data_IF_412663633549
#
_entry.id   IF_412663633549
#
_cell.length_a   1.000
_cell.length_b   1.000
_cell.length_c   1.000
_cell.angle_alpha   90.00
_cell.angle_beta   90.00
_cell.angle_gamma   90.00
#
_symmetry.space_group_name_H-M   'P 1'
#
loop_
_entity.id
_entity.type
_entity.pdbx_description
1 polymer ?
#
# COMPACT_ATOMS: atom_id res chain seq x y z
N UNK A 1 31.17 -20.01 6.91
CA UNK A 1 32.09 -19.63 5.76
C UNK A 1 31.94 -18.40 5.29
N UNK A 2 33.10 -17.90 4.89
CA UNK A 2 32.83 -16.52 4.44
C UNK A 2 32.70 -16.48 3.05
N UNK A 3 31.96 -15.85 2.60
CA UNK A 3 31.64 -16.05 0.74
C UNK A 3 31.38 -14.74 0.66
N UNK A 4 30.88 -14.34 -0.79
CA UNK A 4 31.28 -12.87 -1.44
C UNK A 4 30.29 -11.63 -0.56
N UNK A 5 29.50 -11.70 -0.26
CA UNK A 5 28.12 -11.35 0.58
C UNK A 5 28.24 -11.29 1.91
N UNK A 6 29.28 -12.01 2.40
CA UNK A 6 29.70 -11.94 4.37
C UNK A 6 31.33 -11.53 4.02
N UNK A 7 32.11 -10.82 3.21
CA UNK A 7 32.89 -10.19 3.46
C UNK A 7 33.00 -9.82 4.78
N UNK A 8 34.29 -9.68 5.72
CA UNK A 8 34.28 -9.17 6.73
C UNK A 8 33.86 -7.55 6.75
N UNK A 9 32.77 -7.77 7.70
CA UNK A 9 32.18 -6.32 7.90
C UNK A 9 33.10 -5.53 8.89
N UNK A 10 33.50 -4.38 8.80
CA UNK A 10 34.08 -3.65 9.72
C UNK A 10 33.31 -2.98 10.94
N UNK A 11 32.08 -3.04 10.65
CA UNK A 11 31.01 -2.81 11.45
C UNK A 11 29.84 -3.39 10.99
N UNK A 12 28.94 -3.71 12.11
CA UNK A 12 27.46 -4.30 11.63
C UNK A 12 27.43 -5.59 12.27
N UNK A 13 25.55 -5.74 12.09
CA UNK A 13 25.11 -7.48 12.68
C UNK A 13 25.09 -8.06 11.54
N UNK A 14 25.07 -9.71 11.67
CA UNK A 14 24.79 -10.69 11.08
C UNK A 14 24.08 -11.37 11.72
N UNK A 15 22.80 -11.66 10.96
CA UNK A 15 21.87 -12.85 11.42
C UNK A 15 21.64 -13.79 10.81
N UNK A 16 22.17 -15.05 11.21
CA UNK A 16 21.64 -16.30 10.08
C UNK A 16 20.55 -17.24 10.84
N UNK A 17 19.52 -17.29 9.95
CA UNK A 17 18.75 -18.32 10.75
C UNK A 17 18.74 -19.90 9.79
N UNK A 18 18.35 -20.91 11.11
CA UNK A 18 19.19 -21.79 10.59
C UNK A 18 17.93 -23.20 10.26
N UNK A 19 17.62 -23.81 9.29
CA UNK A 19 16.48 -24.77 9.86
C UNK A 19 15.20 -24.15 9.20
N UNK A 20 15.13 -23.46 8.52
CA UNK A 20 14.32 -22.74 8.06
C UNK A 20 13.43 -23.25 6.85
N UNK A 21 12.35 -23.96 6.67
CA UNK A 21 11.34 -24.74 6.02
C UNK A 21 10.98 -23.49 4.80
N UNK A 22 11.83 -23.87 3.30
CA UNK A 22 11.20 -23.18 2.05
C UNK A 22 10.77 -24.73 1.35
N UNK A 23 10.52 -25.52 1.93
CA UNK A 23 9.75 -26.36 0.85
C UNK A 23 8.41 -26.38 0.58
N UNK A 24 8.37 -26.48 -0.72
CA UNK A 24 6.86 -26.16 -1.23
C UNK A 24 6.68 -24.84 -1.76
N UNK A 25 7.82 -23.74 -1.10
CA UNK A 25 7.41 -22.44 -1.95
C UNK A 25 8.28 -22.04 -3.27
N UNK A 26 7.38 -21.91 -3.87
CA UNK A 26 7.98 -21.95 -5.70
C UNK A 26 8.10 -20.45 -6.16
N UNK A 27 7.46 -19.73 -5.23
CA UNK A 27 7.78 -17.85 -5.82
C UNK A 27 9.04 -17.55 -5.53
N UNK A 28 9.64 -16.86 -6.25
CA UNK A 28 10.73 -15.85 -6.51
C UNK A 28 10.68 -14.98 -5.00
N UNK A 29 11.71 -15.25 -3.79
CA UNK A 29 11.68 -14.67 -2.90
C UNK A 29 11.85 -12.93 -2.85
N UNK A 30 12.83 -12.82 -4.13
CA UNK A 30 13.09 -11.21 -4.52
C UNK A 30 11.62 -10.75 -4.87
N UNK A 31 10.87 -11.37 -5.49
CA UNK A 31 9.73 -10.76 -5.78
C UNK A 31 8.67 -10.70 -4.68
N UNK A 32 8.26 -11.61 -4.31
CA UNK A 32 7.24 -11.14 -3.40
C UNK A 32 7.94 -11.10 -1.73
N UNK A 33 8.52 -11.20 -1.80
CA UNK A 33 9.47 -10.31 -0.30
C UNK A 33 9.66 -8.67 -0.56
N UNK A 34 10.35 -8.29 -1.95
CA UNK A 34 10.52 -7.18 -2.30
C UNK A 34 8.74 -6.23 -2.09
N UNK A 35 7.89 -7.07 -2.96
CA UNK A 35 6.90 -6.29 -2.70
C UNK A 35 6.20 -6.07 -1.20
N UNK A 36 6.15 -7.22 -0.30
CA UNK A 36 5.79 -7.14 1.08
C UNK A 36 6.50 -6.23 1.92
N UNK A 37 8.23 -6.05 1.77
CA UNK A 37 8.58 -5.37 2.29
C UNK A 37 8.69 -3.70 1.87
N UNK A 38 8.34 -3.38 0.72
CA UNK A 38 7.83 -2.31 0.52
C UNK A 38 6.87 -2.22 0.70
N UNK A 39 5.80 -2.56 0.96
CA UNK A 39 4.33 -2.31 1.41
C UNK A 39 4.87 -1.98 3.26
N UNK A 40 5.41 -3.02 4.04
CA UNK A 40 5.87 -2.82 5.25
C UNK A 40 6.95 -1.59 5.46
N UNK A 41 7.72 -1.61 4.43
CA UNK A 41 8.38 -0.07 5.09
C UNK A 41 8.71 1.14 3.49
N UNK A 42 7.25 1.85 3.85
CA UNK A 42 7.60 2.79 2.82
C UNK A 42 8.42 3.73 2.77
N UNK A 43 9.15 4.14 3.37
CA UNK A 43 9.64 4.65 3.73
C UNK A 43 11.11 4.75 4.47
N UNK A 44 11.95 4.03 3.93
CA UNK A 44 13.29 3.08 3.96
C UNK A 44 14.71 4.25 4.60
N UNK A 45 15.39 4.22 5.10
CA UNK A 45 16.15 5.04 6.06
C UNK A 45 17.46 4.44 5.19
N UNK A 46 17.37 3.66 4.86
CA UNK A 46 19.10 2.86 4.00
C UNK A 46 18.35 2.08 3.13
N UNK A 47 18.84 1.72 2.02
CA UNK A 47 18.84 0.68 0.77
C UNK A 47 18.43 -0.46 1.16
N UNK A 48 18.04 -1.26 1.17
CA UNK A 48 18.12 -2.90 1.86
C UNK A 48 18.27 -3.45 0.02
N UNK A 49 19.11 -4.62 0.21
CA UNK A 49 19.71 -5.50 -1.43
C UNK A 49 19.21 -6.63 -0.85
N UNK A 50 18.46 -7.04 -1.74
CA UNK A 50 17.80 -8.74 -1.64
C UNK A 50 18.28 -9.62 -2.73
N UNK A 51 19.14 -10.65 -2.48
CA UNK A 51 19.28 -11.62 -3.29
C UNK A 51 18.57 -13.00 -2.96
N UNK A 52 18.39 -13.86 -3.91
CA UNK A 52 17.93 -14.59 -4.21
C UNK A 52 19.36 -15.70 -4.79
N UNK A 53 19.50 -16.80 -3.87
CA UNK A 53 20.91 -17.85 -3.93
C UNK A 53 20.34 -19.14 -4.30
N UNK A 54 19.18 -19.32 -4.43
CA UNK A 54 18.46 -20.63 -4.57
C UNK A 54 18.80 -20.89 -5.99
N UNK A 55 19.32 -21.92 -6.41
CA UNK A 55 19.86 -22.66 -8.00
C UNK A 55 18.63 -23.02 -8.91
N UNK A 56 17.68 -22.61 -8.47
CA UNK A 56 16.37 -22.72 -9.69
C UNK A 56 16.16 -21.57 -10.52
N UNK A 57 16.62 -20.82 -10.04
CA UNK A 57 16.45 -19.24 -11.59
C UNK A 57 17.25 -19.36 -11.93
N UNK A 58 17.31 -19.38 -13.41
CA UNK A 58 18.51 -18.70 -14.26
C UNK A 58 18.75 -17.64 -14.20
N UNK A 59 18.18 -16.86 -13.59
CA UNK A 59 18.57 -14.87 -13.65
C UNK A 59 19.37 -14.84 -12.20
N UNK A 60 20.32 -14.15 -12.21
CA UNK A 60 20.47 -13.81 -10.78
C UNK A 60 19.62 -12.76 -10.33
N UNK A 61 18.64 -13.04 -9.18
CA UNK A 61 17.69 -12.30 -8.89
C UNK A 61 18.44 -11.53 -7.83
N UNK A 62 18.67 -10.23 -8.36
CA UNK A 62 19.03 -9.44 -7.20
C UNK A 62 18.11 -7.96 -7.53
N UNK A 63 17.84 -7.16 -5.95
CA UNK A 63 17.09 -6.09 -6.32
C UNK A 63 17.47 -5.05 -5.01
N UNK A 64 17.34 -4.18 -5.03
CA UNK A 64 17.40 -2.83 -4.10
C UNK A 64 16.09 -2.40 -3.47
N UNK A 65 15.52 -2.73 -2.73
CA UNK A 65 13.97 -2.27 -1.94
C UNK A 65 14.48 -0.78 -1.37
N UNK A 66 13.71 0.31 -1.86
CA UNK A 66 14.09 2.23 -1.70
C UNK A 66 12.78 2.32 -1.02
N UNK A 67 11.96 1.44 -0.88
CA UNK A 67 10.61 1.57 -0.39
C UNK A 67 9.27 1.95 -1.03
N UNK A 68 7.94 1.69 -0.99
CA UNK A 68 6.69 2.17 -1.64
C UNK A 68 6.90 3.61 -1.56
N UNK A 69 7.02 4.29 -0.37
CA UNK A 69 7.28 5.59 -1.08
C UNK A 69 8.23 6.45 -2.09
N UNK A 70 8.99 5.94 -2.02
CA UNK A 70 10.24 6.55 -2.91
C UNK A 70 9.75 5.93 -4.48
N UNK A 71 9.18 4.96 -4.44
CA UNK A 71 8.57 4.83 -5.86
C UNK A 71 7.58 5.27 -6.44
N UNK A 72 6.38 5.66 -5.49
CA UNK A 72 5.43 6.17 -6.14
C UNK A 72 5.58 8.01 -6.45
N UNK A 73 6.73 8.49 -5.10
CA UNK A 73 7.15 9.77 -5.49
C UNK A 73 8.14 9.82 -6.41
N UNK A 74 8.95 9.08 -7.23
CA UNK A 74 10.24 9.02 -8.25
C UNK A 74 9.63 8.48 -9.59
N UNK A 75 8.88 7.41 -9.55
CA UNK A 75 8.71 6.97 -10.69
C UNK A 75 7.37 6.40 -11.32
N UNK A 76 6.21 7.19 -11.21
CA UNK A 76 5.17 6.84 -11.36
C UNK A 76 4.20 7.35 -11.11
N UNK A 77 4.91 8.82 -12.03
CA UNK A 77 4.03 10.10 -12.40
C UNK A 77 3.04 9.42 -13.33
N UNK A 78 3.58 8.38 -14.28
CA UNK A 78 2.83 8.20 -15.34
C UNK A 78 1.32 7.05 -14.93
N UNK A 79 1.49 6.66 -13.74
CA UNK A 79 0.92 5.43 -13.23
C UNK A 79 0.09 6.00 -12.24
N UNK A 80 0.39 7.15 -12.14
CA UNK A 80 -1.01 7.76 -10.98
C UNK A 80 -2.13 9.05 -12.20
N UNK A 81 -2.99 9.04 -11.47
CA UNK A 81 -4.32 10.14 -12.23
C UNK A 81 -3.97 11.12 -11.88
N UNK A 82 -3.93 12.14 -12.68
CA UNK A 82 -4.08 13.79 -12.94
C UNK A 82 -4.28 13.97 -11.67
N UNK A 83 -3.33 14.95 -10.91
CA UNK A 83 -3.92 15.98 -9.58
C UNK A 83 -3.19 14.90 -8.31
N UNK A 84 -3.14 13.66 -8.58
CA UNK A 84 -2.81 13.39 -7.76
C UNK A 84 -1.21 12.57 -7.55
N UNK A 85 -0.10 12.46 -6.22
CA UNK A 85 -1.11 12.31 -4.93
C UNK A 85 -2.03 13.58 -4.72
N UNK A 86 -2.54 13.51 -3.64
CA UNK A 86 -2.73 14.96 -2.50
C UNK A 86 -2.82 14.74 -1.36
N UNK A 87 -2.06 15.37 -0.49
CA UNK A 87 -1.95 15.41 0.60
C UNK A 87 -3.00 16.27 1.80
N UNK A 88 -3.18 16.13 2.72
CA UNK A 88 -5.14 15.88 3.73
C UNK A 88 -3.61 16.14 4.94
N UNK A 89 -4.24 17.14 6.13
CA UNK A 89 -3.53 17.55 7.39
C UNK A 89 -4.96 17.18 8.09
N UNK A 90 -5.32 16.15 8.66
CA UNK A 90 -6.42 16.77 9.34
C UNK A 90 -6.19 16.06 11.29
N UNK A 91 -6.72 16.58 11.84
CA UNK A 91 -7.08 16.37 13.91
C UNK A 91 -8.00 15.17 14.63
N UNK A 92 -7.63 14.27 14.83
CA UNK A 92 -8.35 12.80 15.47
C UNK A 92 -7.59 13.79 17.49
N UNK A 93 -8.62 13.70 17.86
CA UNK A 93 -9.02 13.86 20.03
C UNK A 93 -7.38 14.59 19.86
N UNK A 94 -6.80 15.34 19.37
CA UNK A 94 -5.78 16.41 19.75
C UNK A 94 -4.39 15.79 19.29
N UNK A 95 -4.42 14.90 18.52
CA UNK A 95 -3.48 14.64 17.79
C UNK A 95 -3.50 14.69 16.29
N UNK A 96 -2.15 15.16 15.83
CA UNK A 96 -2.28 15.68 14.26
C UNK A 96 -1.78 14.55 13.33
N UNK A 97 -2.27 14.36 12.39
CA UNK A 97 -2.15 13.26 11.27
C UNK A 97 -1.85 14.11 9.72
N UNK A 98 -1.36 13.29 9.03
CA UNK A 98 -1.34 13.69 7.59
C UNK A 98 -1.26 12.69 6.88
N UNK A 99 -2.22 13.00 5.98
CA UNK A 99 -2.45 11.53 4.44
C UNK A 99 -1.94 12.20 3.48
N UNK A 100 -1.31 11.67 2.62
CA UNK A 100 -1.28 11.30 1.16
C UNK A 100 -2.21 10.43 0.73
N UNK A 101 -2.81 10.75 -0.51
CA UNK A 101 -3.67 9.68 -1.25
C UNK A 101 -3.38 9.65 -2.62
N UNK A 102 -3.15 8.79 -3.21
CA UNK A 102 -2.39 8.20 -4.22
C UNK A 102 -3.67 7.59 -4.98
N UNK A 103 -4.19 7.64 -6.64
CA UNK A 103 -4.91 7.09 -6.98
C UNK A 103 -4.49 6.61 -8.49
N UNK A 104 -4.52 5.39 -8.42
CA UNK A 104 -3.74 4.89 -9.88
C UNK A 104 -4.75 5.07 -10.96
N UNK A 105 -4.12 5.02 -12.65
CA UNK A 105 -4.75 4.84 -13.84
C UNK A 105 -5.09 3.42 -13.41
N UNK A 106 -6.33 2.79 -14.46
CA UNK A 106 -7.30 1.36 -13.83
C UNK A 106 -5.99 1.12 -14.66
N UNK A 107 -5.91 -0.46 -13.52
CA UNK A 107 -4.94 -1.44 -13.89
C UNK A 107 -3.34 -0.72 -13.55
N UNK A 108 -2.81 -0.18 -13.48
CA UNK A 108 -1.73 0.64 -12.75
C UNK A 108 -1.41 0.16 -10.80
N UNK A 109 -2.48 -0.14 -10.16
CA UNK A 109 -2.45 -0.13 -8.81
C UNK A 109 -1.42 -1.72 -8.62
N UNK A 110 -1.72 -2.53 -9.16
CA UNK A 110 -1.18 -3.92 -9.36
C UNK A 110 -0.11 -3.82 -9.22
N UNK A 111 0.82 -2.71 -9.42
CA UNK A 111 2.05 -2.57 -9.22
C UNK A 111 2.64 -2.25 -8.01
N UNK A 112 1.96 -1.63 -7.16
CA UNK A 112 2.22 -1.02 -5.86
C UNK A 112 1.04 -1.87 -4.41
N UNK A 113 0.17 -2.25 -4.69
CA UNK A 113 -0.23 -2.97 -3.56
C UNK A 113 -1.45 -4.26 -4.44
N UNK A 114 -2.15 -4.85 -3.26
CA UNK A 114 -2.98 -6.20 -3.72
C UNK A 114 -4.21 -5.85 -3.12
N UNK A 115 -4.72 -5.49 -2.18
CA UNK A 115 -5.98 -5.30 -1.39
C UNK A 115 -5.60 -4.06 -0.21
N UNK A 116 -4.55 -3.58 -0.12
CA UNK A 116 -4.10 -2.61 0.85
C UNK A 116 -5.03 -1.69 0.58
N UNK A 117 -5.67 -0.98 1.07
CA UNK A 117 -6.40 0.47 1.01
C UNK A 117 -5.44 2.16 1.74
N UNK A 118 -5.16 1.27 2.99
CA UNK A 118 -4.89 2.58 3.75
C UNK A 118 -3.69 1.67 4.91
N UNK A 119 -2.62 2.33 4.42
CA UNK A 119 -1.40 2.19 5.82
C UNK A 119 -1.35 3.28 6.61
N UNK A 120 -0.86 2.45 7.98
CA UNK A 120 -0.60 3.31 8.74
C UNK A 120 0.35 3.78 9.08
N UNK A 121 1.45 4.80 9.02
CA UNK A 121 3.27 4.38 9.04
C UNK A 121 3.70 5.12 10.19
N UNK A 122 4.51 4.65 10.91
CA UNK A 122 5.31 5.34 12.15
C UNK A 122 6.94 5.42 11.62
N UNK A 123 7.35 6.15 11.60
CA UNK A 123 8.62 6.71 11.00
C UNK A 123 9.34 5.90 10.08
N UNK A 124 8.18 5.48 8.77
CA UNK A 124 8.68 5.11 8.11
C UNK A 124 8.17 3.55 7.30
N UNK A 125 7.91 2.68 8.71
CA UNK A 125 7.63 2.01 8.76
C UNK A 125 5.96 1.49 8.80
N UNK A 126 5.30 0.82 8.16
CA UNK A 126 3.87 0.39 8.34
C UNK A 126 3.53 -0.56 9.95
N UNK A 127 2.63 0.27 10.53
CA UNK A 127 1.83 -0.38 11.91
C UNK A 127 0.72 -0.97 11.85
N UNK A 128 0.53 -1.19 10.51
CA UNK A 128 -1.17 -0.79 10.90
C UNK A 128 -1.42 -0.75 8.86
N UNK A 129 -2.97 -1.69 8.72
CA UNK A 129 -3.37 -1.13 7.44
C UNK A 129 -5.15 -1.94 7.58
N UNK A 130 -5.72 -1.58 6.32
CA UNK A 130 -6.82 -1.49 6.70
C UNK A 130 -7.13 -1.66 5.03
N UNK A 131 -7.95 -2.50 4.46
CA UNK A 131 -7.81 -2.72 3.14
C UNK A 131 -8.90 -2.04 2.17
N UNK A 132 -9.06 -2.36 0.91
CA UNK A 132 -9.61 -1.51 0.03
C UNK A 132 -11.16 -1.40 -0.08
N UNK A 133 -11.91 -2.12 0.77
CA UNK A 133 -13.35 -2.06 1.37
C UNK A 133 -13.85 -0.62 1.69
N UNK A 134 -12.84 -0.47 2.77
CA UNK A 134 -12.81 1.10 3.40
C UNK A 134 -13.54 2.09 2.32
N UNK A 135 -12.98 2.19 1.35
CA UNK A 135 -13.54 3.06 -0.07
C UNK A 135 -15.12 3.01 -0.61
N UNK A 136 -15.75 1.66 -0.16
CA UNK A 136 -16.48 1.49 -1.12
C UNK A 136 -17.89 1.45 0.19
N UNK A 137 -17.23 2.16 1.10
CA UNK A 137 -18.19 2.35 2.46
C UNK A 137 -19.22 3.72 1.91
N UNK A 138 -20.34 3.38 2.15
CA UNK A 138 -21.72 4.27 2.25
C UNK A 138 -21.11 5.92 2.28
N UNK A 139 -20.43 6.09 3.47
CA UNK A 139 -19.93 7.62 3.81
C UNK A 139 -19.03 7.49 2.71
N UNK A 140 -17.84 6.59 2.23
CA UNK A 140 -17.01 7.29 1.13
C UNK A 140 -17.69 7.10 0.17
N UNK A 141 -18.25 6.22 -0.35
CA UNK A 141 -18.62 6.07 -1.95
C UNK A 141 -17.90 6.41 -2.78
N UNK A 142 -16.80 5.54 -3.06
CA UNK A 142 -15.77 5.70 -4.03
C UNK A 142 -15.70 4.19 -4.57
N UNK A 143 -16.34 3.31 -4.44
CA UNK A 143 -16.19 1.84 -4.91
C UNK A 143 -15.70 1.73 -6.25
N UNK A 144 -16.08 2.62 -7.28
CA UNK A 144 -15.60 2.38 -8.67
C UNK A 144 -14.50 2.57 -9.02
N UNK A 145 -13.61 3.24 -7.87
CA UNK A 145 -12.27 3.32 -7.84
C UNK A 145 -11.21 3.01 -6.88
N UNK A 146 -12.00 1.75 -5.65
CA UNK A 146 -11.55 1.45 -4.66
C UNK A 146 -10.33 0.69 -4.80
N UNK A 147 -9.89 -0.07 -6.18
CA UNK A 147 -8.62 -0.78 -6.55
C UNK A 147 -7.48 -0.04 -6.86
N UNK A 148 -7.59 1.04 -7.10
CA UNK A 148 -6.66 2.30 -7.43
C UNK A 148 -6.64 3.31 -6.77
N UNK A 149 -6.75 2.80 -5.58
CA UNK A 149 -6.74 3.78 -4.27
C UNK A 149 -5.39 3.12 -3.16
N UNK A 150 -5.19 4.60 -2.90
CA UNK A 150 -3.98 3.93 -1.63
C UNK A 150 -3.96 5.08 -0.49
N UNK A 151 -4.06 5.17 0.25
CA UNK A 151 -3.69 6.26 1.58
C UNK A 151 -2.47 5.74 2.65
N UNK A 152 -1.65 6.41 2.62
CA UNK A 152 -0.81 6.74 3.58
C UNK A 152 -1.01 7.71 4.29
N UNK A 153 -1.04 7.01 5.69
CA UNK A 153 -1.55 8.06 7.26
C UNK A 153 0.02 7.79 7.51
N UNK A 154 0.58 8.99 7.90
CA UNK A 154 1.98 9.12 8.90
C UNK A 154 1.00 9.73 10.34
N UNK A 155 1.40 8.17 10.87
CA UNK A 155 1.24 8.59 12.56
C UNK A 155 2.27 9.26 13.22
N UNK A 156 3.66 9.68 13.18
CA UNK A 156 4.44 9.31 13.49
C UNK A 156 4.77 10.53 14.50
N UNK A 157 4.00 11.48 15.03
CA UNK A 157 3.42 12.94 15.60
C UNK A 157 2.80 12.40 16.62
N UNK A 158 2.07 11.45 16.89
CA UNK A 158 1.56 10.74 17.50
C UNK A 158 1.74 11.13 19.34
N UNK A 159 1.26 11.09 19.80
CA UNK A 159 1.82 10.84 21.31
C UNK A 159 2.40 9.62 22.04
N UNK A 160 3.31 9.43 22.54
CA UNK A 160 3.76 7.88 22.79
C UNK A 160 2.51 6.87 23.69
N UNK A 161 1.83 7.90 24.22
CA UNK A 161 0.24 6.89 25.17
C UNK A 161 -0.25 6.70 23.91
N UNK A 162 -0.64 7.62 23.30
CA UNK A 162 -2.17 6.96 21.85
C UNK A 162 -1.39 5.90 21.12
N UNK A 163 0.26 5.98 20.65
CA UNK A 163 0.99 4.93 19.99
C UNK A 163 0.82 3.80 20.36
N UNK A 164 0.98 3.60 21.57
CA UNK A 164 1.28 2.10 22.28
C UNK A 164 0.07 1.38 22.31
N UNK A 165 -1.24 2.35 22.90
CA UNK A 165 -2.78 1.95 22.61
C UNK A 165 -3.12 1.80 21.56
N UNK A 166 -3.02 2.01 20.31
CA UNK A 166 -3.55 2.30 18.69
C UNK A 166 -2.98 1.39 18.35
N UNK A 167 -1.30 0.53 18.57
CA UNK A 167 -0.95 -0.29 17.21
C UNK A 167 -0.43 -1.75 18.44
N UNK A 168 -0.73 -2.02 17.64
CA UNK A 168 -0.56 -3.97 17.90
C UNK A 168 1.55 -4.19 17.73
N UNK A 169 1.97 -4.80 18.56
CA UNK A 169 3.13 -5.42 18.35
C UNK A 169 3.22 -5.90 17.37
N UNK A 170 2.33 -7.01 16.81
CA UNK A 170 2.56 -7.86 15.39
C UNK A 170 2.39 -6.80 14.54
N UNK A 171 2.34 -5.37 14.35
CA UNK A 171 2.56 -4.43 13.04
C UNK A 171 1.50 -4.65 12.05
N UNK A 172 0.43 -5.86 12.32
CA UNK A 172 -0.73 -6.36 11.25
C UNK A 172 -1.96 -5.38 11.46
N UNK A 173 -2.28 -4.50 12.10
CA UNK A 173 -3.30 -3.67 12.34
C UNK A 173 -3.24 -2.83 13.89
N UNK A 174 -4.05 -1.71 13.73
CA UNK A 174 -4.76 -1.13 14.35
C UNK A 174 -5.75 -2.10 16.03
N UNK A 175 -5.47 -1.78 16.88
CA UNK A 175 -6.27 -2.32 18.42
C UNK A 175 -7.35 -1.09 18.05
N UNK A 176 -8.67 -1.92 18.76
CA UNK A 176 -10.25 -1.29 18.70
C UNK A 176 -10.16 -0.10 19.68
N UNK A 177 -9.68 1.22 19.41
CA UNK A 177 -9.78 1.53 20.15
C UNK A 177 -10.73 3.27 19.83
N UNK A 178 -11.12 3.67 20.85
CA UNK A 178 -11.94 5.16 20.78
C UNK A 178 -10.80 6.03 19.38
N UNK A 179 -9.59 6.16 19.25
CA UNK A 179 -8.82 6.78 18.65
C UNK A 179 -8.78 6.10 17.02
N UNK A 180 -9.04 4.54 17.50
CA UNK A 180 -9.05 3.83 15.80
C UNK A 180 -10.72 4.59 15.54
N UNK A 181 -11.43 4.64 15.93
CA UNK A 181 -12.99 4.44 15.38
C UNK A 181 -13.02 6.49 14.90
N UNK A 182 -12.02 7.23 15.68
CA UNK A 182 -12.22 8.22 15.12
C UNK A 182 -11.47 9.16 13.94
N UNK A 183 -10.21 8.06 13.91
CA UNK A 183 -9.14 8.21 12.87
C UNK A 183 -10.18 7.92 11.37
N UNK A 184 -10.53 6.63 11.62
CA UNK A 184 -11.48 5.99 10.71
C UNK A 184 -12.84 6.93 9.89
N UNK A 185 -13.41 7.53 11.20
CA UNK A 185 -14.40 8.56 10.67
C UNK A 185 -13.72 10.06 10.43
N UNK A 186 -12.63 10.62 10.15
CA UNK A 186 -11.89 11.47 10.29
C UNK A 186 -11.69 11.20 8.68
N UNK A 187 -11.12 9.81 7.91
CA UNK A 187 -10.87 9.54 6.73
C UNK A 187 -11.99 9.30 5.82
N UNK A 188 -12.98 8.91 6.64
CA UNK A 188 -14.23 8.58 5.97
C UNK A 188 -15.06 10.05 5.18
N UNK A 189 -14.99 11.32 6.37
CA UNK A 189 -14.59 12.71 5.62
C UNK A 189 -13.86 12.91 4.50
N UNK A 190 -12.77 13.08 4.98
CA UNK A 190 -11.57 13.64 4.16
C UNK A 190 -11.78 12.78 2.59
N UNK A 191 -12.02 11.81 2.86
CA UNK A 191 -12.20 10.71 1.28
C UNK A 191 -13.17 11.42 0.77
N UNK A 192 -14.30 11.04 1.33
CA UNK A 192 -15.73 10.88 0.97
C UNK A 192 -16.19 12.59 0.76
N UNK A 193 -15.67 13.89 0.87
CA UNK A 193 -15.84 14.88 0.50
C UNK A 193 -14.14 15.48 -0.48
N UNK A 194 -13.94 15.03 -1.12
CA UNK A 194 -12.80 15.27 -1.75
C UNK A 194 -13.13 15.06 -3.15
N UNK A 195 -13.88 16.26 -4.14
CA UNK A 195 -14.05 16.43 -5.01
C UNK A 195 -13.29 15.77 -6.09
N UNK A 196 -12.15 15.60 -6.20
CA UNK A 196 -11.15 14.72 -7.09
C UNK A 196 -11.37 13.37 -7.20
N UNK A 197 -11.49 13.16 -6.07
CA UNK A 197 -12.07 11.38 -6.29
C UNK A 197 -13.64 11.13 -6.46
N UNK A 198 -14.35 12.30 -6.26
CA UNK A 198 -15.85 12.40 -6.35
C UNK A 198 -15.82 11.88 -8.26
N UNK A 199 -15.07 12.93 -8.42
CA UNK A 199 -15.23 12.81 -9.88
C UNK A 199 -15.16 11.89 -10.90
N UNK A 200 -13.95 11.60 -10.50
CA UNK A 200 -13.20 10.10 -10.56
C UNK A 200 -14.20 8.87 -10.93
N UNK A 201 -14.75 9.00 -9.77
CA UNK A 201 -15.45 7.76 -9.46
C UNK A 201 -16.86 7.64 -10.41
N UNK A 202 -17.47 8.68 -10.21
CA UNK A 202 -18.40 8.97 -11.32
C UNK A 202 -17.68 9.15 -12.68
N UNK A 203 -16.59 9.28 -13.59
CA UNK A 203 -16.04 9.17 -14.47
C UNK A 203 -16.19 7.41 -14.95
N UNK A 204 -15.51 6.98 -14.12
CA UNK A 204 -14.89 5.13 -14.23
C UNK A 204 -16.50 4.32 -13.65
N UNK A 205 -17.69 5.29 -13.04
CA UNK A 205 -19.18 4.64 -13.06
C UNK A 205 -19.50 4.45 -14.30
N UNK A 206 -19.13 5.73 -15.26
CA UNK A 206 -20.26 5.75 -16.34
C UNK A 206 -19.08 4.87 -17.63
N UNK A 207 -18.21 4.92 -17.31
CA UNK A 207 -17.31 4.09 -18.46
C UNK A 207 -17.86 2.91 -18.09
N UNK A 208 -17.76 2.25 -17.31
CA UNK A 208 -18.48 0.94 -16.22
C UNK A 208 -19.69 0.40 -17.04
N UNK A 209 -20.93 1.35 -17.04
CA UNK A 209 -22.06 1.49 -17.28
C UNK A 209 -21.81 1.51 -19.13
N UNK A 210 -21.32 2.02 -19.66
CA UNK A 210 -21.34 1.69 -21.11
C UNK A 210 -20.36 0.83 -21.89
N UNK A 211 -19.60 0.04 -21.23
CA UNK A 211 -19.14 -1.16 -21.36
C UNK A 211 -19.96 -2.38 -21.20
N UNK A 212 -20.92 -2.28 -19.85
CA UNK A 212 -22.02 -3.03 -20.16
C UNK A 212 -22.77 -3.06 -21.20
N UNK A 213 -23.44 -2.00 -21.74
CA UNK A 213 -24.01 -1.91 -22.54
C UNK A 213 -23.67 -2.35 -23.74
N UNK A 214 -22.44 -2.01 -23.80
CA UNK A 214 -21.77 -2.15 -25.42
C UNK A 214 -21.53 -3.57 -25.26
N UNK A 215 -21.44 -4.65 -24.76
CA UNK A 215 -21.10 -6.04 -24.08
C UNK A 215 -22.72 -6.42 -24.50
N UNK A 216 -23.63 -5.78 -24.12
CA UNK A 216 -25.20 -6.63 -24.47
C UNK A 216 -25.84 -6.40 -25.61
N UNK A 217 -25.08 -5.48 -26.72
CA UNK A 217 -25.65 -5.36 -27.45
C UNK A 217 -26.08 -6.66 -28.58
N UNK A 218 -24.41 -7.44 -28.76
CA UNK A 218 -24.54 -8.95 -29.39
C UNK A 218 -25.26 -9.64 -28.83
N UNK A 219 -25.52 -9.31 -27.87
CA UNK A 219 -27.08 -10.93 -27.20
C UNK A 219 -28.26 -10.70 -27.68
N UNK A 220 -28.70 -8.99 -27.91
CA UNK A 220 -29.64 -8.16 -27.90
C UNK A 220 -30.13 -8.76 -29.59
N UNK A 221 -29.09 -8.65 -30.43
CA UNK A 221 -29.30 -8.76 -31.86
C UNK A 221 -29.39 -10.13 -31.92
N UNK A 222 -28.73 -11.00 -31.17
CA UNK A 222 -28.59 -13.04 -31.60
C UNK A 222 -29.89 -13.32 -31.13
N UNK A 223 -31.10 -12.59 -30.43
CA UNK A 223 -32.26 -12.74 -29.90
C UNK A 223 -33.34 -12.26 -30.48
N UNK A 224 -33.28 -11.54 -31.76
CA UNK A 224 -34.55 -10.81 -33.20
C UNK A 224 -34.19 -12.00 -34.22
#
# INVERSE_FOLDING_TARGET
>A
SVNAQTRPLEAGTFIKLYEYDMTGYRTAITLDLYYRLSLLMPRIAVPVRLYEMRGYSAHTLETTLTGLGVRLDEGTRDNLETGFPTHHQFSVLGQQLSAQVYTFRAGASENYKRSEGILFVLNGQTHGSMDDRFFARKTVNLDYIRDSMLVIVDCSGLDAHIRENTFMNSRDRLRQTEFRSEVEKALERELGDHRGLKRLANQRRLEATRNKISDAKPLAEALQ
#
